data_IF_776722796879
#
_entry.id   IF_776722796879
#
_cell.length_a   1.000
_cell.length_b   1.000
_cell.length_c   1.000
_cell.angle_alpha   90.00
_cell.angle_beta   90.00
_cell.angle_gamma   90.00
#
_symmetry.space_group_name_H-M   'P 1'
#
loop_
_entity.id
_entity.type
_entity.pdbx_description
1 polymer ?
#
# COMPACT_ATOMS: atom_id res chain seq x y z
N UNK A 1 23.97 16.36 28.79
CA UNK A 1 22.53 16.86 28.08
C UNK A 1 21.85 15.68 28.14
N UNK A 2 21.73 14.78 28.23
CA UNK A 2 20.07 13.80 28.19
C UNK A 2 19.76 14.25 29.38
N UNK A 3 20.26 14.34 30.83
CA UNK A 3 19.36 14.80 31.82
C UNK A 3 18.90 16.02 31.60
N UNK A 4 18.96 17.12 30.98
CA UNK A 4 18.31 17.79 30.67
C UNK A 4 16.64 18.00 30.16
N UNK A 5 16.93 16.99 28.81
CA UNK A 5 15.91 16.36 28.12
C UNK A 5 15.10 15.49 29.13
N UNK A 6 15.35 14.82 29.56
CA UNK A 6 14.55 13.88 30.18
C UNK A 6 13.58 14.79 31.22
N UNK A 7 13.98 15.93 32.17
CA UNK A 7 13.53 16.24 33.15
C UNK A 7 12.25 17.33 32.33
N UNK A 8 12.71 18.02 31.38
CA UNK A 8 11.95 18.75 30.16
C UNK A 8 10.29 17.76 30.35
N UNK A 9 11.11 16.32 29.57
CA UNK A 9 9.70 15.57 29.09
C UNK A 9 9.24 15.10 30.40
N UNK A 10 9.68 14.91 31.67
CA UNK A 10 8.54 14.65 32.73
C UNK A 10 7.60 16.05 33.17
N UNK A 11 8.39 17.31 33.23
CA UNK A 11 7.38 18.17 33.29
C UNK A 11 6.76 18.67 32.25
N UNK A 12 6.63 18.17 30.90
CA UNK A 12 5.73 18.44 29.83
C UNK A 12 4.74 17.52 30.08
N UNK A 13 4.73 16.15 30.39
CA UNK A 13 4.27 15.14 30.98
C UNK A 13 3.05 15.61 31.78
N UNK A 14 3.53 16.25 32.79
CA UNK A 14 3.22 16.44 34.45
C UNK A 14 1.96 17.50 33.67
N UNK A 15 2.55 18.57 33.03
CA UNK A 15 1.21 19.41 33.05
C UNK A 15 0.69 19.24 31.67
N UNK A 16 0.62 18.28 30.80
CA UNK A 16 -0.46 17.42 29.69
C UNK A 16 -1.23 16.80 30.76
N UNK A 17 -1.20 16.66 32.34
CA UNK A 17 -2.08 15.92 32.85
C UNK A 17 -3.05 16.80 33.65
N UNK A 18 -2.17 17.93 33.80
CA UNK A 18 -3.07 19.00 35.03
C UNK A 18 -4.36 20.19 33.65
N UNK A 19 -3.86 19.67 32.74
CA UNK A 19 -5.12 20.32 31.97
C UNK A 19 -6.28 19.19 31.48
N UNK A 20 -7.46 19.46 31.74
CA UNK A 20 -8.35 18.67 31.62
C UNK A 20 -8.90 19.30 29.96
N UNK A 21 -7.81 18.22 28.66
CA UNK A 21 -8.11 18.66 27.61
C UNK A 21 -8.54 17.21 27.57
N UNK A 22 -9.92 17.17 27.34
CA UNK A 22 -10.25 16.23 26.38
C UNK A 22 -9.86 15.14 25.97
N UNK A 23 -9.99 13.74 26.71
CA UNK A 23 -8.75 12.67 27.47
C UNK A 23 -9.10 12.12 26.49
N UNK A 24 -10.46 11.95 25.34
CA UNK A 24 -10.41 10.83 23.77
C UNK A 24 -9.51 11.43 22.93
N UNK A 25 -9.11 12.57 22.54
CA UNK A 25 -8.99 13.31 21.25
C UNK A 25 -7.45 13.02 21.05
N UNK A 26 -6.91 12.96 22.01
CA UNK A 26 -4.80 13.09 22.18
C UNK A 26 -4.94 11.72 21.86
N UNK A 27 -4.83 10.86 22.57
CA UNK A 27 -4.55 9.35 22.62
C UNK A 27 -4.89 8.76 21.29
N UNK A 28 -5.73 8.74 21.06
CA UNK A 28 -6.37 8.26 19.03
C UNK A 28 -5.20 9.46 17.81
N UNK A 29 -4.83 10.49 17.90
CA UNK A 29 -4.38 11.11 16.86
C UNK A 29 -2.99 10.52 16.88
N UNK A 30 -2.35 10.14 18.39
CA UNK A 30 -1.04 9.49 18.76
C UNK A 30 -0.99 8.08 17.94
N UNK A 31 -1.62 7.67 18.35
CA UNK A 31 -1.79 5.85 17.45
C UNK A 31 -1.71 5.87 16.02
N UNK A 32 -2.74 6.59 15.43
CA UNK A 32 -3.03 7.17 13.65
C UNK A 32 -1.48 6.59 12.85
N UNK A 33 -0.69 7.63 12.98
CA UNK A 33 0.59 7.54 12.51
C UNK A 33 0.79 6.38 12.71
N UNK A 34 0.87 5.60 13.89
CA UNK A 34 1.73 4.30 14.31
C UNK A 34 1.27 2.95 13.41
N UNK A 35 -0.17 3.15 13.40
CA UNK A 35 -0.92 2.12 12.63
C UNK A 35 -0.63 2.27 11.00
N UNK A 36 -0.78 3.33 10.52
CA UNK A 36 -0.22 3.70 9.47
C UNK A 36 0.73 3.13 9.19
N UNK A 37 1.89 3.35 9.57
CA UNK A 37 3.33 3.19 9.20
C UNK A 37 3.44 1.94 9.35
N UNK A 38 2.62 0.82 10.38
CA UNK A 38 2.68 -0.73 10.19
C UNK A 38 2.23 -1.37 8.87
N UNK A 39 0.72 -0.63 8.06
CA UNK A 39 -0.13 -1.04 7.36
C UNK A 39 0.63 -0.84 6.12
N UNK A 40 1.71 0.38 6.10
CA UNK A 40 2.87 0.52 4.58
C UNK A 40 3.64 -0.54 4.80
N UNK A 41 4.43 -0.88 5.87
CA UNK A 41 5.11 -2.00 6.20
C UNK A 41 4.82 -2.98 5.73
N UNK A 42 3.07 -3.78 5.79
CA UNK A 42 2.79 -4.64 5.44
C UNK A 42 2.30 -4.33 3.65
N UNK A 43 2.07 -4.08 3.07
CA UNK A 43 1.97 -3.38 2.12
C UNK A 43 3.34 -3.80 1.12
N UNK A 44 4.34 -2.86 1.75
CA UNK A 44 5.70 -3.25 0.97
C UNK A 44 6.32 -4.21 1.03
N UNK A 45 6.07 -5.30 1.97
CA UNK A 45 6.38 -6.60 2.49
C UNK A 45 5.32 -7.21 1.21
N UNK A 46 4.31 -7.42 1.09
CA UNK A 46 3.32 -7.72 0.04
C UNK A 46 3.67 -7.45 -1.48
N UNK A 47 4.43 -6.19 -1.78
CA UNK A 47 4.85 -5.83 -2.88
C UNK A 47 6.09 -6.86 -3.25
N UNK A 48 7.11 -7.23 -2.22
CA UNK A 48 8.18 -7.68 -2.51
C UNK A 48 7.86 -9.12 -3.09
N UNK A 49 6.77 -10.02 -1.87
CA UNK A 49 6.02 -10.74 -2.41
C UNK A 49 5.46 -11.44 -3.89
N UNK A 50 4.70 -10.49 -4.12
CA UNK A 50 3.91 -10.32 -5.37
C UNK A 50 5.40 -10.01 -6.78
N UNK A 51 6.65 -9.82 -6.25
CA UNK A 51 7.49 -9.44 -7.29
C UNK A 51 8.59 -10.55 -7.03
N UNK A 52 8.32 -11.83 -6.41
CA UNK A 52 8.82 -13.04 -5.97
C UNK A 52 10.53 -12.65 -4.95
N UNK A 53 10.33 -11.74 -4.27
CA UNK A 53 11.29 -11.63 -3.33
C UNK A 53 10.32 -12.15 -1.84
N UNK A 54 11.83 -12.33 -1.33
CA UNK A 54 11.70 -12.31 0.32
C UNK A 54 10.64 -14.23 0.80
N UNK A 55 10.36 -14.87 -0.93
CA UNK A 55 9.86 -15.80 -0.39
C UNK A 55 9.95 -17.10 0.57
N UNK A 56 11.26 -17.01 1.02
CA UNK A 56 11.86 -17.77 1.89
C UNK A 56 11.23 -17.86 3.55
N UNK A 57 10.88 -16.69 3.69
CA UNK A 57 10.07 -16.64 5.27
C UNK A 57 8.75 -17.29 4.90
N UNK A 58 8.00 -17.13 3.94
CA UNK A 58 6.92 -17.13 3.63
C UNK A 58 6.27 -19.25 4.15
N UNK A 59 5.15 -19.38 4.69
CA UNK A 59 4.99 -21.03 4.45
C UNK A 59 4.10 -21.17 3.59
N UNK A 60 3.87 -22.34 2.67
CA UNK A 60 3.70 -23.75 1.68
C UNK A 60 2.22 -23.29 1.57
N UNK A 61 1.75 -22.66 2.57
CA UNK A 61 0.13 -22.15 2.41
C UNK A 61 -0.22 -21.10 1.44
N UNK A 62 0.61 -20.21 2.16
CA UNK A 62 1.14 -18.34 1.92
C UNK A 62 1.28 -18.49 0.48
N UNK A 63 2.43 -19.43 -0.10
CA UNK A 63 2.86 -19.53 -1.68
C UNK A 63 1.67 -20.15 -2.45
N UNK A 64 0.48 -21.38 -2.18
CA UNK A 64 -0.24 -22.15 -2.53
C UNK A 64 -1.09 -20.56 -2.74
N UNK A 65 -1.68 -19.90 -2.13
CA UNK A 65 -2.58 -18.45 -1.95
C UNK A 65 -1.69 -17.55 -2.81
N UNK A 66 -0.57 -17.14 -3.27
CA UNK A 66 -0.35 -15.84 -3.84
C UNK A 66 -0.15 -16.00 -5.20
N UNK A 67 0.58 -17.95 -5.60
CA UNK A 67 0.39 -18.04 -6.94
C UNK A 67 -0.73 -17.45 -7.97
N UNK A 68 -2.00 -18.13 -7.43
CA UNK A 68 -3.25 -17.98 -8.26
C UNK A 68 -3.64 -16.47 -8.58
N UNK A 69 -3.39 -15.81 -7.88
CA UNK A 69 -3.60 -14.36 -7.02
C UNK A 69 -2.87 -13.40 -8.24
N UNK A 70 -1.37 -13.81 -7.92
CA UNK A 70 -0.99 -13.14 -9.23
C UNK A 70 -1.19 -13.63 -10.71
N UNK A 71 -1.66 -14.87 -11.48
CA UNK A 71 -2.00 -15.92 -12.17
C UNK A 71 -3.06 -14.86 -12.73
N UNK A 72 -4.25 -14.89 -11.89
CA UNK A 72 -5.43 -13.90 -12.50
C UNK A 72 -5.33 -12.47 -12.14
N UNK A 73 -4.10 -11.76 -11.28
CA UNK A 73 -4.05 -10.23 -11.63
C UNK A 73 -3.46 -10.37 -13.25
N UNK A 74 -2.21 -11.17 -13.50
CA UNK A 74 -1.87 -11.00 -14.90
C UNK A 74 -2.77 -11.12 -15.57
N UNK A 75 -3.37 -12.41 -16.11
CA UNK A 75 -4.33 -13.01 -16.66
C UNK A 75 -5.50 -11.24 -17.08
N UNK A 76 -5.87 -10.50 -15.49
CA UNK A 76 -6.68 -9.41 -16.72
C UNK A 76 -5.52 -8.43 -16.85
N UNK A 77 -4.53 -8.16 -16.28
CA UNK A 77 -3.60 -7.19 -17.34
C UNK A 77 -3.71 -6.95 -19.08
N UNK A 78 -3.25 -8.75 -18.97
CA UNK A 78 -3.09 -8.52 -20.57
C UNK A 78 -4.38 -9.18 -21.40
N UNK A 79 -5.48 -9.40 -20.50
CA UNK A 79 -6.83 -8.98 -21.18
C UNK A 79 -7.32 -7.42 -21.59
N UNK A 80 -6.99 -6.45 -20.65
CA UNK A 80 -7.43 -5.28 -20.50
C UNK A 80 -6.14 -4.94 -21.49
N UNK A 81 -4.56 -5.17 -21.68
CA UNK A 81 -3.71 -4.82 -22.32
C UNK A 81 -4.18 -5.08 -24.11
N UNK A 82 -4.39 -6.47 -24.41
CA UNK A 82 -4.87 -7.01 -25.41
C UNK A 82 -6.57 -5.84 -26.29
N UNK A 83 -7.35 -5.75 -25.02
CA UNK A 83 -8.60 -5.06 -25.20
C UNK A 83 -8.20 -3.81 -26.35
N UNK A 84 -6.95 -3.08 -25.40
CA UNK A 84 -6.74 -1.82 -25.73
C UNK A 84 -6.10 -1.77 -27.16
N UNK A 85 -5.40 -2.64 -27.45
CA UNK A 85 -4.73 -2.88 -28.83
C UNK A 85 -5.80 -2.92 -29.96
N UNK A 86 -6.58 -4.38 -29.80
CA UNK A 86 -7.76 -4.28 -30.75
C UNK A 86 -8.35 -3.47 -30.95
N UNK A 87 -8.81 -2.24 -29.70
CA UNK A 87 -9.44 -1.01 -30.01
C UNK A 87 -8.66 -0.24 -30.84
N UNK A 88 -7.47 -0.04 -30.44
CA UNK A 88 -6.74 0.85 -31.50
C UNK A 88 -6.50 -0.03 -32.89
N UNK A 89 -6.64 -1.03 -32.99
CA UNK A 89 -6.16 -1.65 -34.56
C UNK A 89 -7.20 -1.64 -35.61
N UNK A 90 -8.88 -1.63 -34.87
CA UNK A 90 -10.28 -1.27 -35.10
C UNK A 90 -10.30 0.14 -35.72
N UNK A 91 -10.02 0.87 -34.97
CA UNK A 91 -9.68 2.58 -34.96
C UNK A 91 -8.82 2.50 -36.40
N UNK A 92 -7.96 2.39 -36.62
CA UNK A 92 -6.57 2.67 -37.89
C UNK A 92 -7.42 1.70 -39.04
N UNK A 93 -7.89 0.58 -38.69
CA UNK A 93 -8.51 -0.03 -39.97
C UNK A 93 -9.82 0.63 -40.63
N UNK A 94 -10.59 1.63 -39.48
CA UNK A 94 -12.02 2.06 -39.50
C UNK A 94 -11.29 3.75 -40.57
N UNK A 95 -9.91 4.03 -40.17
CA UNK A 95 -9.16 5.54 -41.00
C UNK A 95 -8.82 4.75 -42.35
N UNK A 96 -8.49 3.91 -42.25
CA UNK A 96 -7.53 3.32 -43.65
C UNK A 96 -9.18 3.19 -44.83
N UNK A 97 -10.37 2.31 -44.48
CA UNK A 97 -11.33 2.32 -44.86
C UNK A 97 -12.07 4.02 -45.48
N UNK A 98 -11.96 4.92 -44.53
CA UNK A 98 -12.74 6.14 -45.04
C UNK A 98 -11.31 6.74 -45.84
N UNK A 99 -10.25 6.40 -45.90
CA UNK A 99 -9.41 6.97 -46.91
C UNK A 99 -9.30 6.16 -48.12
N UNK A 100 -9.19 4.98 -48.51
CA UNK A 100 -9.37 4.20 -49.44
C UNK A 100 -10.71 4.26 -50.39
N UNK A 101 -11.37 5.56 -50.31
CA UNK A 101 -12.78 5.50 -51.10
C UNK A 101 -12.46 7.22 -51.57
#
# INVERSE_FOLDING_TARGET
MENTIERYESYAQAERQLIPSDSGHQASSSQEPKKLAARIEVLQRNIRNYAGEDLETMSLRELQQLEPQIDTALKRIRSRKNQLINESISELQKKVKLYCI
#
